data_IF_053743279250
#
_entry.id   IF_053743279250
#
_cell.length_a   1.000
_cell.length_b   1.000
_cell.length_c   1.000
_cell.angle_alpha   90.00
_cell.angle_beta   90.00
_cell.angle_gamma   90.00
#
_symmetry.space_group_name_H-M   'P 1'
#
loop_
_entity.id
_entity.type
_entity.pdbx_description
1 polymer ?
#
# COMPACT_ATOMS: atom_id res chain seq x y z
N UNK A 1 16.03 10.32 21.92
CA UNK A 1 14.23 9.78 21.78
C UNK A 1 14.48 8.27 21.80
N UNK A 2 13.65 7.30 22.37
CA UNK A 2 14.28 6.11 22.32
C UNK A 2 13.18 5.61 21.25
N UNK A 3 13.17 4.19 20.82
CA UNK A 3 12.91 3.60 19.55
C UNK A 3 12.16 2.75 20.26
N UNK A 4 10.51 2.69 19.30
CA UNK A 4 9.56 1.98 20.07
C UNK A 4 9.50 1.10 19.26
N UNK A 5 9.41 0.09 19.45
CA UNK A 5 9.76 -1.69 19.03
C UNK A 5 8.28 -1.80 18.35
N UNK A 6 7.59 -2.47 17.69
CA UNK A 6 6.59 -2.33 16.79
C UNK A 6 5.75 -3.76 17.21
N UNK A 7 4.62 -3.64 17.93
CA UNK A 7 3.83 -4.93 18.11
C UNK A 7 3.82 -6.20 17.31
N UNK A 8 3.17 -7.26 17.56
CA UNK A 8 2.86 -8.37 17.04
C UNK A 8 2.17 -7.71 16.08
N UNK A 9 2.39 -8.16 14.77
CA UNK A 9 1.63 -7.88 13.42
C UNK A 9 1.75 -6.30 13.05
N UNK A 10 2.36 -5.24 13.65
CA UNK A 10 3.32 -4.21 13.20
C UNK A 10 4.29 -4.09 12.22
N UNK A 11 4.55 -3.42 11.62
CA UNK A 11 5.31 -3.06 10.73
C UNK A 11 6.45 -1.75 10.86
N UNK A 12 7.56 -1.71 11.55
CA UNK A 12 8.22 -0.50 11.66
C UNK A 12 9.08 0.58 10.11
N UNK A 13 7.91 1.82 9.98
CA UNK A 13 8.08 2.46 8.54
C UNK A 13 9.82 2.36 8.72
N UNK A 14 10.59 2.67 10.15
CA UNK A 14 12.36 2.56 10.14
C UNK A 14 13.09 2.06 9.39
N UNK A 15 12.58 0.86 9.31
CA UNK A 15 12.62 -0.64 9.03
C UNK A 15 13.42 -0.70 7.99
N UNK A 16 12.47 -0.28 6.95
CA UNK A 16 12.17 -0.32 5.57
C UNK A 16 13.60 0.10 4.92
N UNK A 17 13.81 -0.65 3.69
CA UNK A 17 15.33 -0.62 3.30
C UNK A 17 15.32 1.16 2.63
N UNK A 18 16.90 1.32 1.97
CA UNK A 18 17.10 2.21 1.04
C UNK A 18 18.16 1.50 0.43
N UNK A 19 17.64 1.71 -1.25
CA UNK A 19 17.38 2.06 -2.01
C UNK A 19 15.27 1.11 -1.65
N UNK A 20 14.57 2.14 -1.77
CA UNK A 20 12.88 1.64 -1.64
C UNK A 20 12.85 -0.03 -2.32
N UNK A 21 11.78 -0.94 -1.41
CA UNK A 21 11.56 -2.39 -2.17
C UNK A 21 9.97 -2.36 -2.71
N UNK A 22 9.89 -3.03 -3.70
CA UNK A 22 9.04 -3.20 -4.30
C UNK A 22 8.65 -4.12 -3.59
N UNK A 23 7.53 -4.84 -3.17
CA UNK A 23 6.57 -6.39 -3.09
C UNK A 23 5.38 -6.64 -3.72
N UNK A 24 4.85 -7.50 -3.91
CA UNK A 24 3.84 -7.78 -4.64
C UNK A 24 2.91 -8.90 -3.54
N UNK A 25 1.88 -8.24 -3.32
CA UNK A 25 0.60 -8.41 -2.08
C UNK A 25 -0.66 -9.16 -2.69
N UNK A 26 -1.04 -10.38 -2.01
CA UNK A 26 -2.30 -10.84 -2.03
C UNK A 26 -3.35 -10.09 -1.24
N UNK A 27 -2.65 -9.11 -0.41
CA UNK A 27 -3.86 -8.46 0.17
C UNK A 27 -5.32 -7.99 -0.34
N UNK A 28 -6.34 -8.05 -0.29
CA UNK A 28 -7.84 -7.83 -0.80
C UNK A 28 -7.71 -6.07 -0.57
N UNK A 29 -7.24 -5.31 -1.48
CA UNK A 29 -7.14 -3.72 -1.33
C UNK A 29 -8.54 -3.15 -2.18
N UNK A 30 -9.34 -2.32 -1.33
CA UNK A 30 -10.48 -1.54 -2.12
C UNK A 30 -10.26 0.05 -1.78
N UNK A 31 -10.08 0.72 -2.80
CA UNK A 31 -10.37 1.83 -2.76
C UNK A 31 -11.78 2.82 -3.05
N UNK A 32 -12.15 3.70 -2.17
CA UNK A 32 -13.65 3.93 -1.95
C UNK A 32 -13.51 5.34 -1.61
N UNK A 33 -14.67 5.97 -2.64
CA UNK A 33 -14.88 7.50 -2.97
C UNK A 33 -15.78 7.82 -2.90
N UNK A 34 -16.45 8.69 -2.33
CA UNK A 34 -18.00 8.86 -2.11
C UNK A 34 -19.35 7.37 -1.60
N UNK A 35 -18.40 6.47 -1.50
CA UNK A 35 -19.54 5.60 -1.39
C UNK A 35 -19.17 4.98 -2.53
N UNK A 36 -18.43 4.87 -3.38
CA UNK A 36 -18.09 4.59 -5.32
C UNK A 36 -16.81 3.76 -5.03
N UNK A 37 -16.54 2.16 -5.06
CA UNK A 37 -15.48 1.50 -5.14
C UNK A 37 -14.65 1.88 -6.52
N UNK A 38 -13.84 2.92 -6.23
CA UNK A 38 -12.93 3.30 -7.60
C UNK A 38 -11.86 2.17 -8.21
N UNK A 39 -11.15 1.76 -6.98
CA UNK A 39 -10.40 0.58 -7.50
C UNK A 39 -10.16 -0.55 -6.85
N UNK A 40 -10.51 -2.04 -6.37
CA UNK A 40 -10.36 -3.18 -6.14
C UNK A 40 -9.58 -4.35 -6.69
N UNK A 41 -7.98 -4.89 -5.94
CA UNK A 41 -7.40 -5.53 -6.36
C UNK A 41 -7.18 -6.18 -5.12
N UNK A 42 -7.06 -7.97 -6.01
CA UNK A 42 -5.95 -8.91 -4.91
C UNK A 42 -4.40 -9.01 -5.42
N UNK A 43 -3.71 -8.22 -6.20
CA UNK A 43 -3.13 -8.35 -7.62
C UNK A 43 -2.29 -7.26 -7.22
N UNK A 44 -1.68 -6.35 -5.85
CA UNK A 44 -0.70 -5.23 -6.00
C UNK A 44 0.23 -5.18 -5.41
N UNK A 45 1.11 -3.87 -6.17
CA UNK A 45 2.41 -3.89 -5.56
C UNK A 45 2.34 -3.09 -3.95
N UNK A 46 3.13 -3.49 -3.32
CA UNK A 46 3.54 -2.20 -2.20
C UNK A 46 5.09 -1.80 -2.14
N UNK A 47 4.98 -0.45 -1.92
CA UNK A 47 6.46 0.08 -1.90
C UNK A 47 6.61 0.19 -0.44
N UNK A 48 7.87 -0.03 0.28
CA UNK A 48 8.18 0.19 1.60
C UNK A 48 9.93 1.08 1.36
N UNK A 49 9.30 2.32 1.57
CA UNK A 49 10.62 3.09 1.66
C UNK A 49 10.30 3.69 3.42
N UNK A 50 11.85 3.72 3.91
CA UNK A 50 12.15 4.47 5.01
C UNK A 50 11.05 5.45 5.14
N UNK A 51 10.98 6.02 6.86
CA UNK A 51 9.81 6.76 7.32
C UNK A 51 8.51 6.98 6.39
N UNK A 52 8.31 6.16 5.92
CA UNK A 52 6.99 6.08 5.66
C UNK A 52 6.09 5.21 5.22
N UNK A 53 4.24 5.66 5.44
CA UNK A 53 3.65 3.83 5.09
C UNK A 53 3.54 3.23 4.16
N UNK A 54 3.68 2.17 3.93
CA UNK A 54 3.36 1.31 2.83
C UNK A 54 2.23 2.34 1.32
N UNK A 55 3.14 2.31 0.42
CA UNK A 55 2.12 3.32 -0.44
C UNK A 55 1.71 1.71 -1.58
N UNK A 56 0.37 2.36 -2.05
CA UNK A 56 -0.09 0.50 -2.71
C UNK A 56 0.29 1.24 -4.16
N UNK A 57 0.52 0.14 -5.50
CA UNK A 57 0.08 0.41 -6.69
C UNK A 57 -1.02 -0.79 -7.16
N UNK A 58 -2.06 -0.34 -7.69
CA UNK A 58 -2.85 -1.15 -8.21
C UNK A 58 -2.66 -1.59 -10.04
N UNK A 59 -3.04 -2.62 -10.23
CA UNK A 59 -2.82 -3.11 -11.91
C UNK A 59 -4.12 -1.97 -12.80
N UNK A 60 -3.81 -1.17 -14.02
CA UNK A 60 -4.83 -0.72 -14.29
C UNK A 60 -6.05 -1.29 -15.03
N UNK A 61 -6.00 -2.47 -14.63
CA UNK A 61 -7.54 -3.24 -15.53
C UNK A 61 -8.14 -3.22 -14.20
N UNK A 62 -7.74 -3.33 -12.56
CA UNK A 62 -8.28 -3.58 -11.65
C UNK A 62 -9.04 -1.71 -11.04
N UNK A 63 -8.86 -1.07 -11.86
CA UNK A 63 -9.47 0.58 -11.51
C UNK A 63 -10.48 0.71 -12.66
N UNK A 64 -11.29 1.46 -12.25
CA UNK A 64 -12.94 2.24 -12.82
C UNK A 64 -12.32 3.05 -13.16
N UNK A 65 -11.47 3.37 -14.40
CA UNK A 65 -11.28 4.54 -15.42
C UNK A 65 -12.15 5.26 -15.67
N UNK A 66 -13.20 4.91 -15.97
CA UNK A 66 -14.15 5.87 -16.19
C UNK A 66 -15.03 6.83 -14.86
N UNK A 67 -14.11 6.71 -13.52
CA UNK A 67 -14.02 7.98 -12.26
C UNK A 67 -12.93 8.77 -12.73
N UNK A 68 -11.67 8.68 -13.42
CA UNK A 68 -10.31 9.32 -13.52
C UNK A 68 -10.45 10.18 -14.51
N UNK A 69 -11.30 11.56 -14.60
CA UNK A 69 -11.22 12.12 -16.04
C UNK A 69 -10.25 13.69 -15.57
#
# INVERSE_FOLDING_TARGET
>A
MERVEPQAGQESVWDYPRPPRLEGTAKHLVVVFGGITVAETRRAYRVLETSHPPVYYFPPGDIRMEYLR
#
